data_IF_319691935814
#
_entry.id   IF_319691935814
#
_cell.length_a   1.000
_cell.length_b   1.000
_cell.length_c   1.000
_cell.angle_alpha   90.00
_cell.angle_beta   90.00
_cell.angle_gamma   90.00
#
_symmetry.space_group_name_H-M   'P 1'
#
loop_
_entity.id
_entity.type
_entity.pdbx_description
1 polymer ?
#
# COMPACT_ATOMS: atom_id res chain seq x y z
N UNK A 1 15.89 6.25 -6.45
CA UNK A 1 14.37 5.76 -5.78
C UNK A 1 14.07 4.61 -6.06
N UNK A 2 12.96 4.28 -5.30
CA UNK A 2 12.48 2.83 -5.55
C UNK A 2 11.41 2.69 -5.43
N UNK A 3 10.47 1.80 -5.90
CA UNK A 3 8.95 1.73 -6.32
C UNK A 3 9.05 0.38 -6.84
N UNK A 4 7.35 -0.45 -6.20
CA UNK A 4 7.28 -1.42 -6.64
C UNK A 4 6.08 -1.91 -7.48
N UNK A 5 6.17 -2.90 -8.05
CA UNK A 5 5.09 -3.21 -9.40
C UNK A 5 5.21 -4.52 -9.24
N UNK A 6 3.82 -5.25 -8.84
CA UNK A 6 3.74 -6.64 -9.49
C UNK A 6 3.26 -6.69 -10.85
N UNK A 7 3.88 -7.94 -10.75
CA UNK A 7 4.16 -8.12 -12.49
C UNK A 7 2.89 -8.22 -13.45
N UNK A 8 1.68 -8.47 -13.18
CA UNK A 8 0.16 -8.16 -13.35
C UNK A 8 -0.45 -6.68 -13.42
N UNK A 9 0.81 -5.65 -13.12
CA UNK A 9 0.59 -4.59 -12.45
C UNK A 9 0.48 -3.53 -13.52
N UNK A 10 -0.17 -2.42 -14.22
CA UNK A 10 0.85 -1.54 -15.09
C UNK A 10 0.79 0.35 -14.20
N UNK A 11 1.79 0.91 -14.83
CA UNK A 11 2.05 2.01 -14.42
C UNK A 11 1.41 2.93 -15.35
N UNK A 12 1.34 3.94 -15.65
CA UNK A 12 1.01 4.92 -16.85
C UNK A 12 2.11 5.34 -16.92
N UNK A 13 2.23 5.83 -18.28
CA UNK A 13 3.75 6.81 -18.50
C UNK A 13 4.77 7.55 -18.14
N UNK A 14 3.31 8.73 -17.07
CA UNK A 14 3.98 9.83 -16.65
C UNK A 14 3.89 8.95 -15.22
N UNK A 15 4.17 7.70 -14.67
CA UNK A 15 3.66 7.60 -13.40
C UNK A 15 5.08 8.41 -12.40
N UNK A 16 6.16 7.89 -12.93
CA UNK A 16 8.05 8.16 -12.49
C UNK A 16 7.63 10.28 -12.42
N UNK A 17 7.68 10.35 -13.71
CA UNK A 17 7.72 11.63 -13.30
C UNK A 17 7.13 12.63 -12.52
N UNK A 18 5.47 12.07 -12.59
CA UNK A 18 4.79 12.87 -11.86
C UNK A 18 4.55 12.42 -10.32
N UNK A 19 5.42 11.64 -10.14
CA UNK A 19 5.56 10.74 -8.35
C UNK A 19 6.79 11.74 -8.08
N UNK A 20 8.01 11.99 -8.93
CA UNK A 20 9.30 12.38 -8.52
C UNK A 20 8.99 13.42 -7.95
N UNK A 21 8.19 14.90 -9.29
CA UNK A 21 8.28 15.77 -9.24
C UNK A 21 7.04 16.20 -7.75
N UNK A 22 6.14 15.29 -7.70
CA UNK A 22 4.95 15.67 -6.10
C UNK A 22 5.90 14.98 -4.98
N UNK A 23 6.88 14.36 -4.67
CA UNK A 23 7.54 13.88 -4.03
C UNK A 23 8.61 15.42 -3.63
N UNK A 24 9.64 16.11 -4.62
CA UNK A 24 10.29 17.06 -4.18
C UNK A 24 9.39 17.96 -4.06
N UNK A 25 8.02 18.29 -4.48
CA UNK A 25 6.92 19.27 -4.03
C UNK A 25 6.55 19.50 -2.78
N UNK A 26 6.14 18.21 -2.13
CA UNK A 26 6.43 17.89 -0.52
C UNK A 26 7.79 17.98 0.13
N UNK A 27 8.83 17.69 -0.29
CA UNK A 27 9.89 17.60 0.27
C UNK A 27 10.10 16.29 1.57
N UNK A 28 9.01 15.07 0.95
CA UNK A 28 9.25 14.24 1.15
C UNK A 28 10.08 13.01 0.74
N UNK A 29 10.10 11.79 1.88
CA UNK A 29 11.03 10.90 1.58
C UNK A 29 9.94 9.38 0.51
N UNK A 30 8.94 9.84 1.29
CA UNK A 30 7.77 8.79 0.70
C UNK A 30 6.31 9.13 0.41
N UNK A 31 6.04 8.85 -1.00
CA UNK A 31 4.87 9.15 -2.00
C UNK A 31 4.23 8.14 -2.42
N UNK A 32 2.66 8.08 -2.10
CA UNK A 32 1.69 7.31 -3.31
C UNK A 32 0.99 8.01 -4.32
N UNK A 33 0.46 7.09 -4.95
CA UNK A 33 -1.02 7.75 -6.16
C UNK A 33 -2.14 7.06 -5.66
N UNK A 34 -3.44 7.55 -6.48
CA UNK A 34 -4.36 7.11 -6.90
C UNK A 34 -3.99 5.99 -7.82
N UNK A 35 -4.94 4.98 -8.16
CA UNK A 35 -5.17 3.93 -9.09
C UNK A 35 -6.51 3.59 -9.49
N UNK A 36 -6.56 2.72 -10.64
CA UNK A 36 -7.74 2.44 -11.24
C UNK A 36 -7.56 0.87 -10.74
N UNK A 37 -8.90 0.28 -10.76
CA UNK A 37 -8.62 -1.01 -10.76
C UNK A 37 -9.40 -1.85 -11.87
N UNK A 38 -8.41 -2.90 -12.89
CA UNK A 38 -8.91 -3.31 -14.07
C UNK A 38 -9.02 -4.87 -13.49
N UNK A 39 -9.90 -5.46 -14.76
CA UNK A 39 -9.59 -7.07 -15.04
C UNK A 39 -8.95 -7.33 -15.59
N UNK A 40 -8.67 -8.72 -16.04
CA UNK A 40 -7.99 -9.42 -16.88
C UNK A 40 -7.63 -8.73 -18.28
N UNK A 41 -8.69 -8.26 -18.96
CA UNK A 41 -8.58 -7.61 -19.85
C UNK A 41 -7.96 -5.87 -20.13
N UNK A 42 -7.97 -5.50 -18.79
CA UNK A 42 -7.61 -4.29 -18.52
C UNK A 42 -8.64 -3.14 -18.94
N UNK A 43 -9.70 -3.68 -18.52
CA UNK A 43 -11.21 -3.08 -18.53
C UNK A 43 -11.34 -2.44 -17.19
N UNK A 44 -11.70 -1.19 -16.97
CA UNK A 44 -12.15 -0.43 -15.14
C UNK A 44 -13.44 -1.34 -15.07
N UNK A 45 -13.17 -2.27 -13.63
CA UNK A 45 -14.15 -2.62 -13.26
C UNK A 45 -14.74 -2.44 -11.65
N UNK A 46 -14.11 -1.38 -11.02
CA UNK A 46 -14.33 -0.58 -9.55
C UNK A 46 -13.91 0.60 -9.60
N UNK A 47 -14.60 1.68 -8.83
CA UNK A 47 -14.03 3.09 -8.39
C UNK A 47 -12.60 2.78 -7.89
N UNK A 48 -11.64 3.91 -8.93
CA UNK A 48 -10.84 4.46 -8.31
C UNK A 48 -10.17 4.61 -6.96
N UNK A 49 -9.01 3.93 -6.20
CA UNK A 49 -8.62 3.62 -5.04
C UNK A 49 -8.01 5.12 -5.09
N UNK A 50 -8.41 6.32 -4.20
CA UNK A 50 -8.30 7.58 -3.71
C UNK A 50 -6.73 7.47 -3.35
N UNK A 51 -6.18 7.94 -3.42
CA UNK A 51 -4.95 8.33 -2.09
C UNK A 51 -5.01 9.13 -0.99
N UNK A 52 -5.23 8.79 -0.47
CA UNK A 52 -4.82 10.02 1.37
C UNK A 52 -3.99 11.07 1.30
N UNK A 53 -4.47 12.22 0.90
CA UNK A 53 -3.18 13.15 0.80
C UNK A 53 -1.92 13.16 1.68
N UNK A 54 -2.46 12.80 3.36
CA UNK A 54 -1.61 12.87 4.51
C UNK A 54 -1.75 11.18 4.49
N UNK A 55 -0.98 10.53 5.15
CA UNK A 55 -0.71 9.13 5.75
C UNK A 55 -0.02 9.19 6.80
N UNK A 56 -0.56 9.33 7.87
CA UNK A 56 0.43 8.65 9.12
C UNK A 56 0.91 7.54 9.55
N UNK A 57 2.15 7.66 10.17
CA UNK A 57 2.63 6.18 10.67
C UNK A 57 0.89 5.78 11.86
N UNK A 58 0.16 6.55 12.43
CA UNK A 58 -0.73 6.07 13.44
C UNK A 58 -2.18 5.19 11.94
N UNK A 59 -1.92 6.18 11.00
CA UNK A 59 -2.69 5.44 9.70
C UNK A 59 -2.27 3.53 9.59
N UNK A 60 -0.88 4.10 9.43
CA UNK A 60 -0.32 2.95 8.72
C UNK A 60 -0.38 2.02 9.74
N UNK A 61 -0.36 1.98 10.99
CA UNK A 61 -0.64 1.28 12.25
C UNK A 61 -1.88 0.25 12.15
N UNK A 62 -2.81 1.20 11.35
CA UNK A 62 -4.38 0.28 11.75
C UNK A 62 -4.73 -0.58 10.04
N UNK A 63 -4.06 -0.17 9.24
CA UNK A 63 -4.00 -0.21 7.43
C UNK A 63 -2.88 0.42 6.60
N UNK A 64 -2.87 -0.57 5.92
CA UNK A 64 -1.90 -0.30 4.40
C UNK A 64 -2.60 0.72 3.71
N UNK A 65 -2.38 2.05 3.77
CA UNK A 65 -2.52 3.15 2.97
C UNK A 65 -1.74 2.88 1.44
N UNK A 66 -0.85 2.64 1.15
CA UNK A 66 -0.16 2.77 0.33
C UNK A 66 0.09 1.20 -0.50
N UNK A 67 -0.42 1.02 -1.60
CA UNK A 67 -0.79 0.03 -2.82
C UNK A 67 0.68 -0.40 -3.03
N UNK A 68 0.90 -1.47 -3.43
CA UNK A 68 2.52 -2.23 -3.68
C UNK A 68 2.57 -0.96 -4.62
N UNK A 69 2.20 -0.91 -6.42
CA UNK A 69 1.96 -0.42 -7.55
C UNK A 69 2.66 0.82 -6.87
N UNK A 70 1.63 1.70 -6.08
CA UNK A 70 1.18 3.42 -6.10
C UNK A 70 2.78 4.01 -4.90
N UNK A 71 3.46 3.41 -4.20
CA UNK A 71 4.62 4.05 -3.64
C UNK A 71 5.92 4.39 -4.22
N UNK A 72 6.47 5.06 -4.04
CA UNK A 72 7.32 5.73 -4.65
C UNK A 72 8.62 6.18 -3.21
N UNK A 73 9.55 6.01 -2.89
CA UNK A 73 10.40 6.44 -2.10
C UNK A 73 12.05 6.77 -2.36
N UNK A 74 12.12 7.72 -1.96
CA UNK A 74 13.52 8.70 -1.69
C UNK A 74 14.57 8.14 -0.99
N UNK A 75 15.62 7.33 -1.77
CA UNK A 75 16.48 6.83 -0.34
C UNK A 75 18.00 7.35 -0.31
N UNK A 76 17.75 8.95 -0.41
CA UNK A 76 18.61 9.85 -0.67
C UNK A 76 18.94 10.38 1.03
N UNK A 77 17.94 10.34 2.04
CA UNK A 77 17.96 10.76 3.12
C UNK A 77 18.46 9.47 4.45
N UNK A 78 17.67 8.67 3.94
CA UNK A 78 18.15 7.43 4.66
C UNK A 78 18.50 6.02 4.03
N UNK A 79 18.97 6.01 2.79
CA UNK A 79 19.62 4.90 2.57
C UNK A 79 18.20 4.07 1.90
N UNK A 80 19.12 2.66 1.40
CA UNK A 80 18.37 1.50 0.93
C UNK A 80 17.38 0.50 1.91
N UNK A 81 15.89 0.42 1.83
CA UNK A 81 15.51 -0.20 2.60
C UNK A 81 15.05 -1.67 1.63
N UNK A 82 15.00 -2.71 2.21
CA UNK A 82 14.84 -3.99 1.66
C UNK A 82 13.40 -4.52 1.99
N UNK A 83 12.99 -5.29 1.06
CA UNK A 83 11.76 -6.07 1.43
C UNK A 83 12.18 -7.45 2.23
N UNK A 84 11.15 -7.55 3.40
CA UNK A 84 11.00 -8.39 5.01
C UNK A 84 10.94 -9.59 4.14
N UNK A 85 11.99 -10.39 4.13
CA UNK A 85 12.11 -11.62 3.24
C UNK A 85 11.52 -13.00 4.43
N UNK A 86 11.41 -12.64 5.68
CA UNK A 86 11.06 -13.60 6.07
C UNK A 86 9.71 -13.31 6.52
N UNK A 87 8.85 -12.56 5.69
CA UNK A 87 7.14 -12.32 5.89
C UNK A 87 6.96 -13.69 5.11
N UNK A 88 7.78 -13.69 3.91
CA UNK A 88 7.11 -14.99 3.00
C UNK A 88 5.84 -14.65 2.43
N UNK A 89 5.92 -13.46 1.74
CA UNK A 89 4.79 -12.89 1.08
C UNK A 89 3.06 -12.78 2.25
N UNK A 90 3.74 -12.40 3.35
CA UNK A 90 2.49 -12.10 4.81
C UNK A 90 2.81 -11.08 4.72
N UNK A 91 2.19 -10.02 3.57
CA UNK A 91 1.64 -8.62 3.76
C UNK A 91 3.60 -7.61 3.55
N UNK A 92 4.32 -8.41 2.99
CA UNK A 92 5.63 -8.00 2.88
C UNK A 92 5.84 -6.33 1.99
N UNK A 93 4.60 -5.94 1.51
CA UNK A 93 4.63 -4.74 0.90
C UNK A 93 3.84 -3.86 1.79
N UNK A 94 3.14 -4.44 2.66
CA UNK A 94 2.49 -3.05 3.69
C UNK A 94 4.02 -3.11 4.71
N UNK A 95 4.85 -4.03 5.14
CA UNK A 95 5.79 -4.19 6.07
C UNK A 95 6.85 -3.03 5.33
N UNK A 96 7.12 -2.97 4.20
CA UNK A 96 7.99 -2.26 3.28
C UNK A 96 7.72 -0.87 3.51
N UNK A 97 6.08 -0.08 2.96
CA UNK A 97 6.06 0.76 3.22
C UNK A 97 5.53 1.67 4.30
N UNK A 98 5.60 0.45 5.87
CA UNK A 98 5.37 1.06 7.19
C UNK A 98 6.88 0.66 7.36
N UNK A 99 7.96 0.53 7.17
CA UNK A 99 9.37 0.44 7.67
C UNK A 99 9.64 2.09 6.61
N UNK A 100 9.29 2.52 6.31
CA UNK A 100 9.53 3.92 5.48
C UNK A 100 8.92 4.86 5.75
N UNK A 101 7.64 4.64 6.27
CA UNK A 101 6.68 5.80 6.63
C UNK A 101 7.40 5.95 8.52
N UNK A 102 8.24 5.15 8.77
CA UNK A 102 8.41 5.36 10.19
C UNK A 102 9.92 6.47 10.40
N UNK A 103 10.03 6.40 9.48
CA UNK A 103 11.61 6.99 9.21
C UNK A 103 11.31 8.88 9.68
N UNK A 104 9.98 9.02 8.02
CA UNK A 104 9.22 10.72 8.80
C UNK A 104 8.17 11.12 8.97
N UNK A 105 7.62 9.50 9.54
CA UNK A 105 6.11 9.79 10.40
C UNK A 105 4.82 9.72 9.30
N UNK A 106 5.44 10.04 8.30
CA UNK A 106 4.36 10.80 7.42
C UNK A 106 4.82 9.97 5.89
N UNK A 107 3.88 10.05 5.05
CA UNK A 107 3.64 9.94 3.75
C UNK A 107 2.24 10.88 3.10
N UNK A 108 2.93 11.60 1.56
CA UNK A 108 1.98 11.99 1.09
C UNK A 108 1.01 11.47 -0.38
N UNK A 109 0.28 11.07 -0.41
CA UNK A 109 -0.72 10.65 -1.46
C UNK A 109 -1.07 11.97 -2.70
N UNK A 110 -0.27 11.25 -4.18
CA UNK A 110 -0.57 12.24 -4.91
C UNK A 110 -2.13 11.83 -5.36
N UNK A 111 -3.51 12.68 -5.70
CA UNK A 111 -4.90 12.17 -6.28
C UNK A 111 -4.50 12.09 -7.18
N UNK A 112 -3.53 12.12 -8.44
CA UNK A 112 -3.53 11.99 -10.10
C UNK A 112 -3.73 9.81 -9.83
N UNK A 113 -4.07 9.76 -11.12
CA UNK A 113 -4.56 8.02 -10.93
C UNK A 113 -3.51 7.78 -12.02
N UNK A 114 -2.16 7.25 -11.41
CA UNK A 114 -1.09 6.75 -12.21
C UNK A 114 -0.75 5.45 -12.43
N UNK A 115 -1.84 4.60 -12.02
CA UNK A 115 -1.27 3.33 -11.64
C UNK A 115 -2.77 2.37 -11.94
N UNK A 116 -2.94 1.30 -12.20
CA UNK A 116 -3.97 0.31 -12.98
C UNK A 116 -3.66 -0.78 -11.62
N UNK A 117 -4.52 -1.56 -10.92
CA UNK A 117 -4.23 -2.62 -10.19
C UNK A 117 -4.84 -3.76 -11.12
N UNK A 118 -4.28 -4.97 -11.15
CA UNK A 118 -5.18 -5.86 -11.88
C UNK A 118 -6.44 -6.81 -11.02
N UNK A 119 -6.87 -7.09 -10.94
CA UNK A 119 -8.21 -7.96 -10.33
C UNK A 119 -8.11 -9.09 -10.55
N UNK A 120 -7.37 -10.09 -9.99
CA UNK A 120 -7.32 -11.49 -10.63
C UNK A 120 -8.49 -12.04 -9.78
N UNK A 121 -9.37 -13.24 -10.41
CA UNK A 121 -9.99 -14.39 -9.61
C UNK A 121 -9.76 -15.41 -8.68
N UNK A 122 -7.89 -15.41 -9.47
CA UNK A 122 -7.37 -16.61 -8.22
C UNK A 122 -5.96 -15.90 -7.46
N UNK A 123 -6.23 -14.38 -7.60
CA UNK A 123 -5.27 -13.67 -6.80
C UNK A 123 -5.13 -14.21 -5.37
N UNK A 124 -4.21 -14.24 -4.83
CA UNK A 124 -3.99 -14.20 -3.14
C UNK A 124 -4.94 -13.54 -2.48
N UNK A 125 -5.62 -12.42 -3.21
CA UNK A 125 -6.68 -11.82 -2.08
C UNK A 125 -7.65 -12.45 -2.50
N UNK A 126 -8.05 -13.35 -3.23
CA UNK A 126 -9.23 -13.81 -3.38
C UNK A 126 -10.14 -14.73 -2.13
N UNK A 127 -9.21 -15.38 -1.36
CA UNK A 127 -9.53 -16.27 -0.04
C UNK A 127 -9.19 -15.15 1.35
N UNK A 128 -10.68 -14.47 1.34
CA UNK A 128 -10.84 -14.19 2.58
C UNK A 128 -10.09 -14.27 3.81
N UNK A 129 -10.99 -15.46 3.78
CA UNK A 129 -10.40 -16.35 5.40
C UNK A 129 -8.38 -16.17 5.62
N UNK A 130 -8.18 -16.59 4.38
CA UNK A 130 -6.32 -17.11 4.37
C UNK A 130 -5.99 -15.25 4.44
N UNK A 131 -7.18 -14.56 4.27
CA UNK A 131 -6.70 -13.02 3.85
C UNK A 131 -6.44 -12.46 5.18
N UNK A 132 -7.53 -12.41 6.40
CA UNK A 132 -7.88 -12.44 7.40
C UNK A 132 -6.67 -12.91 8.56
N UNK A 133 -6.57 -13.86 8.33
CA UNK A 133 -5.82 -14.59 9.22
C UNK A 133 -4.77 -14.07 9.07
N UNK A 134 -3.73 -13.76 7.63
CA UNK A 134 -2.40 -13.49 7.51
C UNK A 134 -2.16 -12.25 7.85
N UNK A 135 -3.34 -11.11 7.79
CA UNK A 135 -3.61 -9.45 8.17
C UNK A 135 -3.09 -9.75 9.94
N UNK A 136 -4.41 -10.79 10.68
CA UNK A 136 -3.69 -10.90 12.05
C UNK A 136 -2.71 -11.12 12.21
N UNK A 137 -1.78 -12.40 11.77
CA UNK A 137 -0.58 -12.74 11.85
C UNK A 137 0.81 -11.70 11.72
N UNK A 138 0.19 -10.50 10.69
CA UNK A 138 1.17 -9.33 10.70
C UNK A 138 1.49 -8.54 12.12
N UNK A 139 -0.17 -7.87 12.59
CA UNK A 139 0.07 -7.21 13.53
C UNK A 139 0.38 -7.81 14.74
N UNK A 140 0.23 -9.41 14.93
CA UNK A 140 0.86 -10.11 16.42
C UNK A 140 2.58 -10.48 16.12
N UNK A 141 2.75 -10.81 14.83
CA UNK A 141 4.11 -11.14 14.64
C UNK A 141 4.89 -10.13 14.43
N UNK A 142 4.73 -9.07 13.73
CA UNK A 142 5.19 -8.13 12.54
C UNK A 142 5.14 -6.52 13.57
N UNK A 143 4.01 -6.07 13.62
CA UNK A 143 3.58 -4.93 14.81
C UNK A 143 4.07 -5.04 16.10
N UNK A 144 3.70 -6.79 16.67
CA UNK A 144 4.07 -6.88 18.08
C UNK A 144 2.75 -6.75 18.96
N UNK A 145 1.48 -6.02 18.47
CA UNK A 145 1.01 -5.71 18.90
C UNK A 145 0.55 -6.71 20.05
N UNK A 146 -0.88 -6.13 21.25
CA UNK A 146 -1.91 -7.08 21.93
C UNK A 146 -2.27 -8.35 21.43
N UNK A 147 -3.02 -9.20 21.60
CA UNK A 147 -4.33 -10.25 21.31
C UNK A 147 -5.49 -9.09 20.78
N UNK A 148 -5.76 -8.45 21.73
CA UNK A 148 -6.86 -7.72 21.68
C UNK A 148 -6.70 -6.23 20.60
N UNK A 149 -5.56 -5.88 20.48
CA UNK A 149 -5.18 -4.66 19.45
C UNK A 149 -5.42 -5.16 18.18
N UNK A 150 -4.42 -6.61 17.94
CA UNK A 150 -4.58 -7.39 16.78
C UNK A 150 -5.98 -7.20 15.94
N UNK A 151 -6.77 -8.34 17.36
CA UNK A 151 -8.29 -8.28 16.37
C UNK A 151 -9.30 -6.85 16.15
N UNK A 152 -8.96 -6.24 16.93
CA UNK A 152 -9.35 -4.95 16.83
C UNK A 152 -9.17 -4.12 15.11
N UNK A 153 -7.63 -4.01 15.06
CA UNK A 153 -6.75 -3.22 13.65
C UNK A 153 -7.53 -4.49 12.86
N UNK A 154 -7.88 -5.78 13.26
CA UNK A 154 -8.34 -6.57 11.63
C UNK A 154 -9.38 -6.30 11.41
N UNK A 155 -10.54 -6.68 12.14
CA UNK A 155 -11.68 -5.79 12.01
C UNK A 155 -11.62 -4.56 11.27
N UNK A 156 -11.00 -3.43 12.11
CA UNK A 156 -10.95 -2.21 11.23
C UNK A 156 -10.51 -2.17 9.91
N UNK A 157 -9.50 -2.58 9.72
CA UNK A 157 -9.05 -3.15 8.62
C UNK A 157 -9.72 -3.80 7.34
N UNK A 158 -10.72 -4.81 8.24
CA UNK A 158 -11.80 -5.50 7.20
C UNK A 158 -13.05 -4.47 6.53
N UNK A 159 -13.05 -3.43 7.32
CA UNK A 159 -13.99 -2.14 7.20
C UNK A 159 -13.66 -1.09 6.63
N UNK A 160 -12.36 -0.92 6.28
CA UNK A 160 -11.74 -0.21 5.40
C UNK A 160 -11.65 -1.14 3.99
N UNK A 161 -11.34 -2.03 4.07
CA UNK A 161 -11.22 -2.54 2.88
C UNK A 161 -12.79 -2.42 2.20
N UNK A 162 -13.54 -2.81 2.89
CA UNK A 162 -15.28 -2.48 2.10
C UNK A 162 -15.55 -1.57 1.77
N UNK A 163 -14.98 -0.27 2.17
CA UNK A 163 -14.86 1.16 1.90
C UNK A 163 -14.21 1.59 0.73
N UNK A 164 -13.01 1.06 0.78
CA UNK A 164 -11.91 1.29 -0.73
C UNK A 164 -12.83 0.78 -1.96
N UNK A 165 -13.32 -0.51 -2.39
CA UNK A 165 -14.05 -1.15 -3.14
C UNK A 165 -15.23 -0.71 -3.13
N UNK A 166 -16.10 -0.46 -2.67
CA UNK A 166 -17.43 -0.26 -2.39
C UNK A 166 -18.34 1.20 -2.06
N UNK A 167 -17.05 1.88 -1.71
CA UNK A 167 -17.74 3.44 -1.27
C UNK A 167 -17.75 4.68 -2.16
#
# INVERSE_FOLDING_TARGET
>A
YIALLDADDLWDPAFLESQIAFLREKDAVCVCCSYRCIDAKSQEILHPVQARPVITLKDMMVTNYIGCLSGLYDTTRHGKIYLREELKSIRDDYAYWLDIVKLEQVAYGNQKILASYRVLNNSTTGNKKKLIKKQYQFYRGYLKLSALRSLMNTFRWGINGLRKYHG
#
